data_IF_614219167171
#
_entry.id   IF_614219167171
#
_cell.length_a   1.000
_cell.length_b   1.000
_cell.length_c   1.000
_cell.angle_alpha   90.00
_cell.angle_beta   90.00
_cell.angle_gamma   90.00
#
_symmetry.space_group_name_H-M   'P 1'
#
loop_
_entity.id
_entity.type
_entity.pdbx_description
1 polymer ?
#
# COMPACT_ATOMS: atom_id res chain seq x y z
N UNK A 1 -4.05 7.32 -5.63
CA UNK A 1 -3.73 5.81 -5.81
C UNK A 1 -4.26 5.19 -7.39
N UNK A 2 -5.46 5.77 -7.81
CA UNK A 2 -6.03 5.30 -8.93
C UNK A 2 -5.10 5.78 -10.56
N UNK A 3 -3.79 6.66 -10.38
CA UNK A 3 -2.93 6.80 -10.75
C UNK A 3 -1.54 5.78 -11.11
N UNK A 4 -2.16 5.19 -9.67
CA UNK A 4 -0.77 3.93 -9.58
C UNK A 4 -1.24 2.76 -9.77
N UNK A 5 -1.63 1.77 -11.01
CA UNK A 5 -1.48 0.66 -10.95
C UNK A 5 -1.04 -0.57 -10.54
N UNK A 6 -0.26 -0.09 -9.70
CA UNK A 6 0.86 -0.88 -8.92
C UNK A 6 0.42 -2.56 -8.59
N UNK A 7 1.07 -3.30 -8.69
CA UNK A 7 0.25 -4.65 -8.27
C UNK A 7 0.17 -5.45 -7.20
N UNK A 8 -0.43 -6.09 -6.82
CA UNK A 8 -1.09 -6.52 -5.24
C UNK A 8 0.18 -6.83 -4.40
N UNK A 9 0.09 -6.54 -3.24
CA UNK A 9 0.82 -7.05 -2.12
C UNK A 9 0.79 -8.27 -1.74
N UNK A 10 1.13 -8.63 -0.50
CA UNK A 10 1.77 -9.96 -0.57
C UNK A 10 0.03 -10.91 -0.19
N UNK A 11 -0.62 -9.87 0.34
CA UNK A 11 -1.88 -10.20 0.47
C UNK A 11 -2.58 -10.97 -0.82
N UNK A 12 -1.84 -10.54 -1.91
CA UNK A 12 -2.92 -10.97 -3.15
C UNK A 12 -3.95 -9.99 -3.64
N UNK A 13 -3.86 -9.12 -2.90
CA UNK A 13 -5.61 -8.45 -3.20
C UNK A 13 -4.88 -7.18 -3.85
N UNK A 14 -6.07 -7.20 -4.84
CA UNK A 14 -6.26 -6.17 -6.05
C UNK A 14 -6.95 -4.88 -5.92
N UNK A 15 -6.68 -3.77 -6.45
CA UNK A 15 -7.42 -2.50 -6.27
C UNK A 15 -8.80 -2.89 -6.33
N UNK A 16 -8.62 -3.78 -7.22
CA UNK A 16 -9.86 -3.81 -8.12
C UNK A 16 -10.92 -4.80 -7.27
N UNK A 17 -10.13 -5.72 -6.26
CA UNK A 17 -10.88 -6.54 -5.32
C UNK A 17 -11.58 -5.85 -4.09
N UNK A 18 -9.63 -4.92 -4.00
CA UNK A 18 -10.32 -3.99 -2.63
C UNK A 18 -11.78 -2.78 -2.70
N UNK A 19 -11.82 -2.55 -3.84
CA UNK A 19 -12.42 -1.33 -4.11
C UNK A 19 -14.62 -2.17 -4.05
N UNK A 20 -14.37 -3.33 -4.31
CA UNK A 20 -15.44 -4.26 -4.24
C UNK A 20 -16.78 -3.87 -3.23
N UNK A 21 -15.74 -3.31 -1.50
CA UNK A 21 -16.27 -4.01 -0.31
C UNK A 21 -15.52 -2.28 0.24
N UNK A 22 -15.23 -0.74 -0.89
CA UNK A 22 -14.51 -0.09 -0.08
C UNK A 22 -15.01 0.51 1.33
N UNK A 23 -15.76 0.69 1.16
CA UNK A 23 -16.12 1.72 2.45
C UNK A 23 -16.09 0.39 4.26
N UNK A 24 -15.90 -0.67 4.26
CA UNK A 24 -15.88 -1.62 5.06
C UNK A 24 -14.54 -1.54 4.96
N UNK A 25 -13.83 -1.92 4.18
CA UNK A 25 -12.45 -1.72 3.88
C UNK A 25 -11.62 -0.39 4.40
N UNK A 26 -12.19 0.59 3.98
CA UNK A 26 -11.31 1.92 4.49
C UNK A 26 -12.11 2.00 6.11
N UNK A 27 -13.28 1.92 6.59
CA UNK A 27 -13.34 1.62 8.25
C UNK A 27 -12.22 0.72 9.20
N UNK A 28 -12.38 -0.38 8.83
CA UNK A 28 -11.34 -1.34 9.14
C UNK A 28 -9.81 -0.56 9.42
N UNK A 29 -9.60 0.18 8.53
CA UNK A 29 -7.88 0.80 8.23
C UNK A 29 -8.06 1.84 9.41
N UNK A 30 -8.98 2.85 9.06
CA UNK A 30 -9.11 4.11 9.87
C UNK A 30 -9.21 3.73 11.34
N UNK A 31 -10.20 2.71 11.68
CA UNK A 31 -10.03 1.96 13.02
C UNK A 31 -9.12 1.72 13.73
N UNK A 32 -8.08 0.91 13.02
CA UNK A 32 -7.28 0.84 13.27
C UNK A 32 -5.58 1.70 13.69
N UNK A 33 -5.91 2.84 12.72
CA UNK A 33 -5.00 3.51 12.48
C UNK A 33 -5.32 4.45 13.42
N UNK A 34 -6.35 4.67 14.05
CA UNK A 34 -6.78 5.69 15.29
C UNK A 34 -7.00 5.17 16.25
N UNK A 35 -7.33 3.62 16.74
CA UNK A 35 -6.88 3.56 17.80
C UNK A 35 -5.66 3.26 18.32
N UNK A 36 -4.35 2.57 17.07
CA UNK A 36 -3.36 2.71 17.73
C UNK A 36 -2.30 1.40 17.19
N UNK A 37 -3.94 0.27 16.75
CA UNK A 37 -4.00 -1.12 16.60
C UNK A 37 -2.97 -1.16 15.28
N UNK A 38 -2.97 -0.47 14.34
CA UNK A 38 -2.59 -0.46 12.97
C UNK A 38 -1.22 -1.51 12.77
N UNK A 39 -0.99 -2.78 12.21
CA UNK A 39 0.56 -3.39 11.82
C UNK A 39 0.31 -3.28 10.19
N UNK A 40 1.64 -2.71 9.55
CA UNK A 40 1.55 -3.26 7.97
C UNK A 40 2.29 -4.43 7.85
N UNK A 41 1.96 -4.70 6.87
CA UNK A 41 2.22 -6.55 6.52
C UNK A 41 3.43 -6.42 5.88
N UNK A 42 4.21 -7.34 5.61
CA UNK A 42 5.41 -7.58 5.10
C UNK A 42 5.35 -7.18 3.34
N UNK A 43 6.54 -6.28 3.66
CA UNK A 43 6.14 -6.02 1.77
C UNK A 43 6.11 -7.14 0.64
N UNK A 44 5.66 -7.26 -0.45
CA UNK A 44 6.46 -8.16 -1.70
C UNK A 44 7.19 -7.65 -2.24
N UNK A 45 8.43 -8.71 -2.13
CA UNK A 45 9.70 -8.44 -3.05
C UNK A 45 9.64 -8.61 -4.54
N UNK A 46 9.40 -7.75 -5.27
CA UNK A 46 9.59 -7.90 -6.94
C UNK A 46 11.13 -7.82 -7.87
N UNK A 47 11.68 -9.04 -8.23
CA UNK A 47 12.86 -8.49 -8.99
C UNK A 47 12.39 -7.57 -10.21
N UNK A 48 13.17 -6.73 -10.36
CA UNK A 48 13.02 -5.67 -11.73
C UNK A 48 14.48 -5.76 -12.37
N UNK A 49 14.70 -6.20 -13.73
CA UNK A 49 15.77 -6.35 -14.66
C UNK A 49 16.57 -5.04 -14.71
N UNK A 50 17.69 -4.38 -14.67
CA UNK A 50 17.92 -3.28 -15.43
C UNK A 50 19.11 -3.52 -16.35
N UNK A 51 19.47 -2.85 -16.89
CA UNK A 51 19.99 -2.88 -18.93
C UNK A 51 21.58 -3.03 -17.94
N UNK A 52 21.69 -4.27 -18.01
CA UNK A 52 23.66 -4.63 -17.42
C UNK A 52 23.89 -5.36 -16.41
N UNK A 53 22.22 -6.48 -16.41
CA UNK A 53 22.47 -7.81 -15.41
C UNK A 53 21.66 -7.54 -14.00
N UNK A 54 22.27 -6.41 -13.59
CA UNK A 54 21.97 -6.16 -12.05
C UNK A 54 20.30 -6.04 -11.67
N UNK A 55 19.66 -6.29 -10.80
CA UNK A 55 18.17 -6.78 -10.31
C UNK A 55 18.23 -5.94 -9.34
N UNK A 56 17.02 -4.95 -9.16
CA UNK A 56 16.41 -3.75 -8.36
C UNK A 56 15.50 -4.88 -7.32
N UNK A 57 15.34 -5.09 -6.11
CA UNK A 57 14.04 -5.31 -5.71
C UNK A 57 13.44 -4.16 -5.49
N UNK A 58 11.54 -4.35 -6.11
CA UNK A 58 10.69 -3.33 -5.31
C UNK A 58 9.91 -4.09 -4.63
N UNK A 59 9.83 -3.14 -3.54
CA UNK A 59 8.58 -3.54 -2.46
C UNK A 59 7.14 -3.03 -2.91
N UNK A 60 6.40 -4.24 -2.75
CA UNK A 60 5.23 -3.80 -2.96
C UNK A 60 4.11 -3.84 -1.54
N UNK A 61 3.76 -2.98 -1.25
CA UNK A 61 3.11 -3.02 0.51
C UNK A 61 1.65 -3.24 -0.23
N UNK A 62 0.57 -3.54 0.29
CA UNK A 62 -0.63 -4.07 0.12
C UNK A 62 -1.76 -2.65 -0.51
N UNK A 63 -2.48 -2.67 -0.29
CA UNK A 63 -3.95 -2.03 -0.44
C UNK A 63 -3.77 -1.16 0.87
N UNK A 64 -4.28 -1.35 1.57
CA UNK A 64 -4.50 -0.93 3.30
C UNK A 64 -3.17 -0.22 3.83
N UNK A 65 -1.63 -1.01 3.49
CA UNK A 65 -0.48 -0.01 3.50
C UNK A 65 -0.15 1.07 2.96
N UNK A 66 -0.44 1.06 1.83
CA UNK A 66 -0.43 2.19 0.70
C UNK A 66 -1.74 3.62 1.00
N UNK A 67 -2.76 3.00 1.35
CA UNK A 67 -3.41 4.25 1.94
C UNK A 67 -2.75 4.64 3.40
N UNK A 68 -2.37 3.84 4.05
CA UNK A 68 -2.18 4.25 5.82
C UNK A 68 -1.12 5.30 5.33
N UNK A 69 -0.22 4.78 4.64
CA UNK A 69 1.20 5.44 4.19
C UNK A 69 1.13 6.74 3.43
N UNK A 70 0.32 6.74 2.86
CA UNK A 70 -0.65 7.88 2.03
C UNK A 70 -0.70 9.12 2.95
N UNK A 71 -1.83 8.42 3.92
CA UNK A 71 -2.69 9.25 5.14
C UNK A 71 -0.92 10.29 5.93
N UNK A 72 -0.34 8.86 6.20
CA UNK A 72 0.67 9.38 7.32
C UNK A 72 1.66 10.62 6.28
N UNK A 73 1.94 10.75 5.05
CA UNK A 73 2.33 11.42 4.37
C UNK A 73 1.88 12.48 4.27
N UNK A 74 0.65 12.51 3.91
CA UNK A 74 -0.68 13.76 4.22
C UNK A 74 -0.36 14.73 5.24
N UNK A 75 -0.14 13.95 6.26
CA UNK A 75 -0.32 14.21 7.74
C UNK A 75 1.01 15.10 7.93
N UNK A 76 2.34 14.25 7.67
CA UNK A 76 3.69 14.63 8.24
C UNK A 76 4.71 15.43 7.35
N UNK A 77 4.13 15.53 5.84
CA UNK A 77 4.49 16.80 4.91
C UNK A 77 3.53 18.21 5.26
N UNK A 78 4.68 18.92 5.15
CA UNK A 78 4.41 20.65 5.42
C UNK A 78 3.29 20.71 3.80
N UNK A 79 2.09 20.99 3.97
CA UNK A 79 1.40 21.46 2.88
C UNK A 79 2.22 22.88 2.75
N UNK A 80 3.10 23.19 1.78
CA UNK A 80 3.85 24.05 1.18
C UNK A 80 3.10 24.41 -0.54
#
# INVERSE_FOLDING_TARGET
MKTNRGAAGVDRESIESFETDLRDNLYKIWNRMASGSYFSLPVKAVPIPKKGGWTRILGLPTASDRIAQTVAKKVLEPVS
#
